data_IF_657081453515
#
_entry.id   IF_657081453515
#
_cell.length_a   1.000
_cell.length_b   1.000
_cell.length_c   1.000
_cell.angle_alpha   90.00
_cell.angle_beta   90.00
_cell.angle_gamma   90.00
#
_symmetry.space_group_name_H-M   'P 1'
#
loop_
_entity.id
_entity.type
_entity.pdbx_description
1 polymer ?
#
# COMPACT_ATOMS: atom_id res chain seq x y z
N UNK A 1 9.07 -30.61 -23.00
CA UNK A 1 8.25 -30.66 -21.61
C UNK A 1 8.13 -29.96 -21.45
N UNK A 2 9.59 -28.31 -21.29
CA UNK A 2 9.06 -26.91 -20.79
C UNK A 2 8.22 -26.16 -21.24
N UNK A 3 8.41 -26.07 -22.61
CA UNK A 3 7.13 -25.39 -23.08
C UNK A 3 5.72 -25.60 -23.25
N UNK A 4 5.60 -26.56 -22.28
CA UNK A 4 3.87 -27.38 -21.91
C UNK A 4 3.52 -26.62 -20.28
N UNK A 5 4.58 -26.94 -19.45
CA UNK A 5 4.84 -26.20 -18.09
C UNK A 5 4.29 -24.99 -17.84
N UNK A 6 4.84 -24.29 -19.38
CA UNK A 6 4.98 -22.47 -19.73
C UNK A 6 3.74 -22.08 -19.81
N UNK A 7 2.75 -22.94 -20.80
CA UNK A 7 1.16 -23.15 -21.21
C UNK A 7 0.41 -23.29 -19.94
N UNK A 8 0.84 -24.14 -18.92
CA UNK A 8 -0.22 -24.56 -18.14
C UNK A 8 0.17 -23.36 -17.31
N UNK A 9 1.15 -22.79 -16.90
CA UNK A 9 1.30 -22.10 -15.70
C UNK A 9 0.84 -20.82 -16.48
N UNK A 10 0.53 -20.67 -17.52
CA UNK A 10 0.02 -19.14 -18.28
C UNK A 10 -1.38 -19.55 -18.43
N UNK A 11 -2.04 -20.97 -18.67
CA UNK A 11 -3.46 -20.96 -18.51
C UNK A 11 -3.54 -20.69 -17.08
N UNK A 12 -3.01 -21.21 -15.53
CA UNK A 12 -3.35 -21.61 -14.39
C UNK A 12 -3.59 -20.06 -13.93
N UNK A 13 -2.63 -18.77 -14.34
CA UNK A 13 -2.53 -17.65 -14.47
C UNK A 13 -3.68 -16.69 -14.95
N UNK A 14 -4.04 -17.37 -16.12
CA UNK A 14 -5.24 -16.83 -16.83
C UNK A 14 -6.29 -17.62 -15.96
N UNK A 15 -6.81 -18.58 -15.46
CA UNK A 15 -7.76 -19.13 -14.58
C UNK A 15 -7.71 -18.22 -13.48
N UNK A 16 -6.80 -18.02 -12.82
CA UNK A 16 -7.15 -16.89 -11.53
C UNK A 16 -7.37 -15.73 -11.64
N UNK A 17 -7.13 -15.04 -12.55
CA UNK A 17 -7.68 -13.77 -12.65
C UNK A 17 -8.79 -14.11 -13.77
N UNK A 18 -9.34 -15.46 -14.53
CA UNK A 18 -10.80 -15.37 -15.07
C UNK A 18 -11.46 -15.42 -14.01
N UNK A 19 -11.33 -15.84 -12.68
CA UNK A 19 -12.62 -16.41 -11.32
C UNK A 19 -12.92 -15.31 -10.98
N UNK A 20 -13.18 -14.01 -11.00
CA UNK A 20 -13.30 -12.66 -10.28
C UNK A 20 -13.56 -11.65 -10.76
N UNK A 21 -13.97 -11.64 -11.93
CA UNK A 21 -14.11 -10.37 -12.94
C UNK A 21 -15.56 -10.35 -12.87
N UNK A 22 -16.49 -10.03 -11.23
CA UNK A 22 -17.86 -9.68 -11.44
C UNK A 22 -17.81 -8.09 -11.10
N UNK A 23 -17.75 -7.34 -12.31
CA UNK A 23 -17.66 -6.20 -12.03
C UNK A 23 -18.94 -5.41 -11.36
N UNK A 24 -18.59 -5.06 -10.23
CA UNK A 24 -19.19 -4.47 -9.01
C UNK A 24 -18.94 -3.08 -9.70
N UNK A 25 -20.27 -2.21 -9.79
CA UNK A 25 -20.45 -0.81 -10.15
C UNK A 25 -19.31 -0.16 -9.44
N UNK A 26 -18.31 0.48 -9.58
CA UNK A 26 -17.52 1.37 -8.59
C UNK A 26 -16.02 0.15 -8.30
N UNK A 27 -14.91 0.66 -9.43
CA UNK A 27 -13.82 0.22 -8.83
C UNK A 27 -13.28 0.80 -7.73
N UNK A 28 -12.83 0.26 -6.81
CA UNK A 28 -12.15 0.59 -5.58
C UNK A 28 -11.07 0.08 -5.05
N UNK A 29 -10.23 0.60 -5.11
CA UNK A 29 -8.36 1.05 -5.25
C UNK A 29 -8.31 -0.26 -3.83
N UNK A 30 -8.79 0.16 -2.65
CA UNK A 30 -9.34 -0.89 -1.77
C UNK A 30 -10.95 -0.78 -1.08
N UNK A 31 -11.28 -1.75 0.01
CA UNK A 31 -12.30 -1.91 0.22
C UNK A 31 -12.47 -2.23 1.70
N UNK A 32 -12.70 -1.37 2.55
CA UNK A 32 -12.58 -1.69 4.24
C UNK A 32 -13.48 -0.53 4.54
N UNK A 33 -14.36 -0.86 5.83
CA UNK A 33 -15.08 0.15 6.86
C UNK A 33 -13.80 1.31 7.21
N UNK A 34 -12.74 0.73 7.92
CA UNK A 34 -11.68 1.30 8.22
C UNK A 34 -11.33 2.17 7.20
N UNK A 35 -11.43 2.48 6.00
CA UNK A 35 -10.67 3.80 4.80
C UNK A 35 -12.22 4.97 5.17
N UNK A 36 -13.09 4.87 6.12
CA UNK A 36 -13.66 6.09 6.17
C UNK A 36 -13.00 7.08 6.73
N UNK A 37 -12.50 6.65 7.30
CA UNK A 37 -11.20 7.60 8.85
C UNK A 37 -10.31 8.01 8.23
N UNK A 38 -9.95 9.51 8.10
CA UNK A 38 -8.60 10.31 7.75
C UNK A 38 -8.52 10.44 6.11
N UNK A 39 -6.83 9.77 5.67
CA UNK A 39 -7.00 9.60 4.03
C UNK A 39 -7.23 8.12 3.41
N UNK A 40 -7.94 7.53 4.80
CA UNK A 40 -8.30 5.75 4.30
C UNK A 40 -6.84 5.02 4.68
N UNK A 41 -7.08 4.11 4.17
CA UNK A 41 -5.82 2.66 4.17
C UNK A 41 -4.69 3.23 3.61
N UNK A 42 -3.59 3.68 4.29
CA UNK A 42 -2.24 3.91 4.14
C UNK A 42 -1.69 2.17 3.42
N UNK A 43 -1.63 2.32 2.10
CA UNK A 43 -0.65 1.03 1.60
C UNK A 43 0.93 0.82 1.57
N UNK A 44 0.63 -0.48 2.23
CA UNK A 44 2.03 -0.71 2.21
C UNK A 44 3.26 -1.14 0.62
N UNK A 45 3.98 -0.10 1.43
CA UNK A 45 5.13 0.21 0.24
C UNK A 45 6.13 -0.78 0.10
N UNK A 46 6.76 -1.39 -1.64
CA UNK A 46 7.46 -2.30 -1.62
C UNK A 46 6.86 -2.90 -2.93
N UNK A 47 7.47 -3.71 -3.31
CA UNK A 47 7.27 -4.49 -4.54
C UNK A 47 6.59 -5.37 -4.15
N UNK A 48 6.03 -6.66 -4.97
CA UNK A 48 5.60 -8.16 -4.67
C UNK A 48 6.89 -8.89 -4.15
N UNK A 49 8.14 -8.50 -4.54
CA UNK A 49 9.12 -8.83 -3.53
C UNK A 49 8.82 -8.76 -2.03
N UNK A 50 9.03 -7.39 -1.68
CA UNK A 50 8.88 -7.01 -0.40
C UNK A 50 7.89 -7.91 0.54
N UNK A 51 6.67 -7.33 -0.77
CA UNK A 51 5.00 -7.82 0.11
C UNK A 51 5.32 -9.45 0.33
N UNK A 52 5.96 -9.88 -0.14
CA UNK A 52 5.65 -11.63 -0.28
C UNK A 52 6.80 -12.14 0.83
N UNK A 53 7.43 -10.72 1.64
CA UNK A 53 8.27 -11.40 2.66
C UNK A 53 8.17 -10.29 4.03
N UNK A 54 7.12 -10.26 4.27
CA UNK A 54 6.38 -9.45 5.43
C UNK A 54 6.27 -8.09 4.79
N UNK A 55 6.71 -7.12 4.24
CA UNK A 55 6.69 -5.66 3.53
C UNK A 55 8.43 -5.32 3.90
N UNK A 56 9.30 -6.39 4.28
CA UNK A 56 10.41 -5.77 4.61
C UNK A 56 11.57 -5.12 3.55
N UNK A 57 12.55 -4.46 3.85
CA UNK A 57 12.92 -3.90 2.59
C UNK A 57 14.07 -2.77 2.90
N UNK A 58 14.06 -2.58 3.88
CA UNK A 58 15.06 -1.12 4.44
C UNK A 58 16.25 -1.41 4.71
N UNK A 59 16.62 -2.90 5.02
CA UNK A 59 18.51 -3.19 4.51
C UNK A 59 18.45 -4.15 3.62
N UNK A 60 17.04 -5.12 2.83
CA UNK A 60 17.44 -5.60 1.75
C UNK A 60 18.21 -4.94 0.34
N UNK A 61 19.20 -5.51 -0.22
CA UNK A 61 20.15 -5.13 -1.16
C UNK A 61 19.48 -6.46 -2.20
N UNK A 62 19.25 -6.34 -3.02
CA UNK A 62 19.30 -7.35 -3.89
C UNK A 62 19.92 -7.20 -5.58
N UNK A 63 20.43 -7.50 -5.64
CA UNK A 63 20.94 -7.32 -7.98
C UNK A 63 19.64 -7.02 -8.91
N UNK A 64 18.69 -7.86 -8.54
CA UNK A 64 17.71 -8.58 -9.69
C UNK A 64 16.26 -7.81 -9.25
N UNK A 65 15.79 -7.24 -8.20
CA UNK A 65 14.59 -6.27 -7.89
C UNK A 65 14.87 -5.23 -7.65
N UNK A 66 14.04 -4.36 -7.81
CA UNK A 66 14.02 -2.94 -7.34
C UNK A 66 13.73 -2.77 -6.18
N UNK A 67 14.76 -2.09 -5.17
CA UNK A 67 13.81 -1.78 -3.79
C UNK A 67 13.93 -0.23 -3.76
N UNK A 68 12.43 0.05 -3.91
CA UNK A 68 12.16 1.44 -3.68
C UNK A 68 11.70 1.79 -2.07
N UNK A 69 11.61 0.79 -1.04
CA UNK A 69 11.56 1.06 0.04
C UNK A 69 13.14 2.43 1.03
N UNK A 70 14.05 1.55 0.22
CA UNK A 70 15.02 2.87 0.94
C UNK A 70 15.91 3.26 -0.32
N UNK A 71 15.69 4.35 -0.74
CA UNK A 71 16.77 5.03 -1.90
C UNK A 71 17.98 4.81 -2.20
N UNK A 72 18.73 4.43 -1.11
CA UNK A 72 19.74 4.09 -1.22
C UNK A 72 19.95 2.55 -1.55
N UNK A 73 18.84 1.71 -1.68
CA UNK A 73 19.17 0.49 -2.24
C UNK A 73 19.11 0.42 -3.30
N UNK A 74 18.73 1.54 -4.60
CA UNK A 74 18.90 1.72 -6.03
C UNK A 74 20.02 1.50 -6.42
N UNK A 75 21.35 1.22 -5.51
CA UNK A 75 22.76 1.07 -5.96
C UNK A 75 23.17 0.01 -6.00
N UNK A 76 22.31 -1.31 -5.40
CA UNK A 76 22.35 -3.17 -5.69
C UNK A 76 21.92 -3.29 -6.49
N UNK A 77 22.84 -3.58 -7.81
CA UNK A 77 22.34 -3.61 -9.07
C UNK A 77 23.90 -3.93 -10.15
N UNK A 78 23.57 -4.78 -10.92
CA UNK A 78 24.78 -5.20 -11.56
C UNK A 78 24.93 -3.60 -13.07
N UNK A 79 25.92 -3.56 -12.85
CA UNK A 79 26.45 -2.52 -13.77
C UNK A 79 26.04 -2.50 -15.29
N UNK A 80 25.21 -1.83 -15.62
CA UNK A 80 24.71 -1.20 -16.57
C UNK A 80 23.58 -1.55 -17.12
N UNK A 81 22.63 -2.58 -15.55
CA UNK A 81 21.56 -2.82 -15.73
C UNK A 81 20.21 -2.06 -16.15
N UNK A 82 19.48 -1.70 -17.10
CA UNK A 82 17.97 -1.41 -16.73
C UNK A 82 16.96 -2.63 -16.11
N UNK A 83 16.64 -2.75 -14.93
CA UNK A 83 15.42 -2.47 -14.28
C UNK A 83 13.79 -2.11 -14.14
N UNK A 84 12.88 -2.88 -14.32
CA UNK A 84 11.71 -2.64 -14.38
C UNK A 84 10.75 -3.34 -13.28
N UNK A 85 10.02 -2.99 -12.76
CA UNK A 85 9.02 -3.61 -11.81
C UNK A 85 7.77 -2.87 -12.15
N UNK A 86 6.85 -4.40 -12.02
CA UNK A 86 5.11 -3.98 -12.71
C UNK A 86 4.79 -4.98 -10.82
N UNK A 87 3.53 -4.29 -10.40
CA UNK A 87 2.92 -5.52 -9.32
C UNK A 87 1.25 -5.18 -9.67
N UNK A 88 0.49 -6.10 -9.51
CA UNK A 88 -0.93 -6.39 -8.94
C UNK A 88 -1.09 -7.12 -7.71
N UNK A 89 -2.17 -6.32 -7.43
CA UNK A 89 -2.93 -6.86 -6.11
C UNK A 89 -4.08 -7.25 -6.11
N UNK A 90 -4.78 -8.41 -5.78
CA UNK A 90 -6.25 -8.59 -5.42
C UNK A 90 -6.38 -8.94 -4.11
N UNK A 91 -7.33 -8.54 -3.04
CA UNK A 91 -7.60 -8.40 -2.10
C UNK A 91 -8.87 -9.20 -1.80
N UNK A 92 -9.25 -10.49 -1.34
CA UNK A 92 -10.58 -10.73 -0.60
C UNK A 92 -10.72 -10.65 0.70
N UNK A 93 -11.52 -9.79 1.34
CA UNK A 93 -11.91 -9.50 2.33
C UNK A 93 -13.35 -9.61 3.67
N UNK A 94 -12.96 -10.15 4.18
CA UNK A 94 -14.25 -10.68 4.84
C UNK A 94 -14.78 -9.73 6.51
N UNK A 95 -15.84 -9.42 6.81
CA UNK A 95 -15.60 -8.23 7.69
C UNK A 95 -16.74 -9.57 8.68
N UNK A 96 -16.52 -8.61 10.16
CA UNK A 96 -17.65 -9.18 11.05
C UNK A 96 -17.58 -8.06 12.26
N UNK A 97 -18.85 -7.88 12.61
CA UNK A 97 -19.20 -7.33 13.80
C UNK A 97 -20.82 -7.67 14.49
N UNK A 98 -20.28 -8.32 15.21
CA UNK A 98 -20.96 -9.02 16.30
C UNK A 98 -21.86 -10.60 15.35
N UNK A 99 -23.06 -10.57 15.02
CA UNK A 99 -23.73 -11.65 14.10
C UNK A 99 -23.49 -11.11 12.99
N UNK A 100 -23.51 -9.95 12.45
CA UNK A 100 -23.24 -9.54 11.20
C UNK A 100 -21.73 -9.78 10.40
N UNK A 101 -21.89 -10.08 8.91
CA UNK A 101 -21.17 -10.32 8.07
C UNK A 101 -21.05 -10.35 6.64
N UNK A 102 -19.82 -9.53 6.32
CA UNK A 102 -20.18 -9.08 5.05
C UNK A 102 -18.42 -9.33 4.01
N UNK A 103 -18.51 -9.41 2.89
CA UNK A 103 -16.94 -9.71 2.53
C UNK A 103 -17.08 -8.65 0.94
N UNK A 104 -15.91 -8.09 0.38
CA UNK A 104 -15.48 -7.90 -0.68
C UNK A 104 -14.30 -8.02 -1.18
N UNK A 105 -14.31 -8.09 -2.67
CA UNK A 105 -12.97 -8.69 -3.55
C UNK A 105 -12.56 -6.85 -4.22
N UNK A 106 -11.27 -6.99 -3.88
CA UNK A 106 -10.88 -5.77 -4.98
C UNK A 106 -9.18 -6.02 -5.67
N UNK A 107 -9.21 -5.13 -6.56
CA UNK A 107 -8.20 -5.36 -7.63
C UNK A 107 -7.57 -4.18 -7.69
N UNK A 108 -5.99 -3.63 -7.53
CA UNK A 108 -5.37 -2.81 -7.56
C UNK A 108 -4.23 -2.86 -8.43
N UNK A 109 -3.70 -2.00 -8.89
CA UNK A 109 -1.98 -2.20 -9.39
C UNK A 109 -1.70 -1.22 -8.37
N UNK A 110 -0.40 -2.25 -7.97
CA UNK A 110 0.06 -1.56 -7.21
C UNK A 110 1.43 -1.04 -6.77
N UNK A 111 2.37 -1.19 -7.92
CA UNK A 111 3.63 -0.34 -8.29
C UNK A 111 3.78 -0.49 -9.80
N UNK A 112 4.45 0.46 -10.20
CA UNK A 112 5.17 0.69 -11.45
C UNK A 112 6.72 1.28 -11.69
N UNK A 113 7.36 0.65 -11.67
CA UNK A 113 8.48 1.20 -11.05
C UNK A 113 10.05 0.94 -12.18
N UNK A 114 10.60 2.16 -12.91
CA UNK A 114 11.93 1.81 -13.68
C UNK A 114 13.36 2.26 -12.49
N UNK A 115 14.25 1.82 -13.15
CA UNK A 115 15.70 1.99 -12.39
C UNK A 115 16.74 2.08 -13.65
N UNK A 116 17.63 3.27 -13.21
CA UNK A 116 18.70 3.01 -14.46
C UNK A 116 19.85 3.42 -14.02
N UNK A 117 21.01 2.85 -14.52
CA UNK A 117 22.45 3.17 -14.05
C UNK A 117 22.85 4.41 -14.48
N UNK A 118 23.30 5.55 -13.74
CA UNK A 118 24.05 6.68 -14.16
C UNK A 118 25.50 6.48 -14.50
N UNK A 119 25.77 5.60 -13.34
CA UNK A 119 27.53 5.81 -13.32
C UNK A 119 28.11 4.54 -12.24
N UNK A 120 29.14 3.78 -12.42
CA UNK A 120 29.63 2.63 -11.95
C UNK A 120 28.79 2.15 -10.83
N UNK A 121 28.87 2.86 -9.55
CA UNK A 121 27.93 2.83 -8.12
C UNK A 121 27.13 3.71 -7.95
N UNK A 122 26.37 4.35 -9.23
CA UNK A 122 25.18 5.73 -8.65
C UNK A 122 24.12 4.71 -9.74
N UNK A 123 23.09 5.19 -9.61
CA UNK A 123 21.83 4.85 -10.52
C UNK A 123 20.69 5.82 -10.11
N UNK A 124 19.69 5.60 -10.80
CA UNK A 124 18.35 6.58 -10.56
C UNK A 124 17.20 5.57 -10.51
N UNK A 125 16.17 5.85 -10.14
CA UNK A 125 14.61 5.17 -10.18
C UNK A 125 13.37 6.46 -10.18
N UNK A 126 12.73 6.08 -10.84
CA UNK A 126 11.46 6.70 -11.15
C UNK A 126 10.31 5.36 -10.98
N UNK A 127 9.16 5.99 -10.29
CA UNK A 127 8.10 5.37 -10.22
C UNK A 127 6.74 5.70 -9.62
N UNK A 128 5.50 5.38 -9.77
CA UNK A 128 4.04 5.70 -9.47
C UNK A 128 3.39 4.66 -8.76
N UNK A 129 3.05 4.35 -7.10
CA UNK A 129 2.49 3.69 -6.52
C UNK A 129 1.44 4.38 -5.56
N UNK A 130 0.19 3.23 -5.26
CA UNK A 130 -0.52 4.08 -4.64
C UNK A 130 0.25 4.36 -3.18
N UNK A 131 -0.55 5.65 -2.11
CA UNK A 131 0.00 6.09 -1.60
C UNK A 131 -0.75 5.40 -0.06
N UNK A 132 -2.62 5.86 -0.16
CA UNK A 132 -3.78 5.57 0.01
C UNK A 132 -4.82 5.13 0.12
N UNK A 133 -5.36 4.59 0.25
CA UNK A 133 -6.81 4.08 -0.55
C UNK A 133 -8.46 4.17 0.38
N UNK A 134 -9.44 4.86 -0.55
CA UNK A 134 -10.58 4.83 0.36
C UNK A 134 -11.37 4.09 -0.44
N UNK A 135 -12.11 3.05 -0.37
CA UNK A 135 -13.17 2.37 -0.43
C UNK A 135 -14.02 1.72 0.58
N UNK A 136 -15.44 2.00 0.71
CA UNK A 136 -16.27 1.64 1.34
C UNK A 136 -18.18 2.02 0.80
N UNK A 137 -19.05 0.85 1.21
CA UNK A 137 -20.18 1.14 1.03
C UNK A 137 -21.01 0.42 2.32
N UNK A 138 -21.47 1.26 2.60
CA UNK A 138 -22.77 0.38 3.67
C UNK A 138 -23.32 1.36 4.09
N UNK A 139 -25.27 0.97 4.57
CA UNK A 139 -26.28 0.94 4.76
C UNK A 139 -26.83 1.17 6.03
N UNK A 140 -27.42 1.91 6.74
CA UNK A 140 -27.63 1.95 8.01
C UNK A 140 -29.05 2.52 8.07
N UNK A 141 -29.87 2.44 8.94
CA UNK A 141 -31.15 2.78 9.55
C UNK A 141 -31.54 2.96 10.80
N UNK A 142 -31.78 3.78 11.03
CA UNK A 142 -32.07 5.23 12.10
C UNK A 142 -32.54 4.12 13.19
N UNK A 143 -32.49 4.10 14.53
CA UNK A 143 -33.10 3.52 15.42
C UNK A 143 -33.86 4.34 16.93
N UNK A 144 -33.27 5.62 16.58
CA UNK A 144 -34.18 6.41 17.27
C UNK A 144 -35.45 6.44 17.09
N UNK A 145 -36.40 5.87 18.27
CA UNK A 145 -37.60 6.01 18.45
C UNK A 145 -38.57 7.69 18.15
N UNK A 146 -37.56 8.62 18.70
CA UNK A 146 -38.15 9.97 18.65
C UNK A 146 -37.99 10.65 17.38
N UNK A 147 -37.45 10.04 16.42
CA UNK A 147 -36.96 10.40 15.15
C UNK A 147 -38.02 9.43 14.19
N UNK A 148 -37.67 8.31 14.31
CA UNK A 148 -38.63 7.59 13.56
C UNK A 148 -40.08 7.74 13.74
N UNK A 149 -40.78 8.03 14.53
CA UNK A 149 -42.08 8.56 15.18
C UNK A 149 -42.57 9.84 14.53
N UNK A 150 -41.53 10.69 14.24
CA UNK A 150 -41.80 11.81 13.42
C UNK A 150 -41.72 12.02 11.73
N UNK A 151 -40.67 11.13 11.93
CA UNK A 151 -40.29 11.07 10.23
C UNK A 151 -40.06 9.80 9.45
N UNK A 152 -40.46 8.84 10.16
CA UNK A 152 -40.88 7.50 9.77
C UNK A 152 -39.61 6.70 9.45
N UNK A 153 -39.32 5.63 8.76
CA UNK A 153 -37.81 4.89 8.90
C UNK A 153 -36.80 5.61 7.75
N UNK A 154 -35.70 5.99 8.39
CA UNK A 154 -34.54 6.59 7.71
C UNK A 154 -33.32 5.82 7.28
N UNK A 155 -33.35 5.58 6.21
CA UNK A 155 -32.43 5.10 5.75
C UNK A 155 -30.71 6.33 5.65
N UNK A 156 -29.70 5.36 5.39
CA UNK A 156 -28.40 6.13 5.44
C UNK A 156 -27.23 5.36 4.70
N UNK A 157 -27.32 5.47 3.41
CA UNK A 157 -26.26 4.91 2.59
C UNK A 157 -25.15 5.55 2.52
N UNK A 158 -24.04 5.24 3.26
CA UNK A 158 -22.62 5.84 3.23
C UNK A 158 -21.55 5.11 2.21
N UNK A 159 -21.50 5.74 1.53
CA UNK A 159 -20.11 5.28 0.48
C UNK A 159 -18.68 6.40 0.12
N UNK A 160 -17.74 5.65 0.21
CA UNK A 160 -16.49 6.65 -0.39
C UNK A 160 -15.89 6.03 -1.32
N UNK A 161 -15.33 6.68 -2.14
CA UNK A 161 -13.96 6.12 -3.03
C UNK A 161 -12.76 7.12 -3.51
N UNK A 162 -11.59 6.87 -4.23
CA UNK A 162 -10.65 7.61 -4.30
C UNK A 162 -9.58 6.90 -3.38
N UNK A 163 -8.28 7.31 -4.47
CA UNK A 163 -7.14 7.52 -4.14
C UNK A 163 -6.06 8.37 -4.14
N UNK A 164 -4.69 8.05 -3.26
CA UNK A 164 -4.02 9.05 -2.90
C UNK A 164 -2.95 8.39 -3.56
N UNK A 165 -1.96 8.89 -4.68
CA UNK A 165 -0.98 8.22 -5.62
C UNK A 165 0.09 8.83 -5.07
N UNK A 166 1.39 8.15 -4.97
CA UNK A 166 2.31 9.15 -5.05
C UNK A 166 3.31 9.11 -6.68
N UNK A 167 4.14 9.34 -7.21
CA UNK A 167 4.61 9.72 -7.89
C UNK A 167 6.51 10.00 -7.34
N UNK A 168 7.57 9.40 -7.79
CA UNK A 168 8.36 9.83 -7.02
C UNK A 168 10.24 9.86 -7.98
N UNK A 169 10.76 10.41 -8.12
CA UNK A 169 12.11 10.47 -8.55
C UNK A 169 13.36 10.27 -7.11
N UNK A 170 13.99 9.23 -7.36
CA UNK A 170 15.11 8.74 -6.58
C UNK A 170 16.42 8.78 -7.26
N UNK A 171 17.73 8.86 -6.33
CA UNK A 171 18.56 8.78 -6.67
C UNK A 171 19.49 7.70 -6.19
N UNK A 172 20.33 7.53 -5.68
CA UNK A 172 21.37 6.53 -4.81
C UNK A 172 22.92 6.63 -5.34
N UNK A 173 24.26 6.52 -4.41
CA UNK A 173 25.34 6.15 -4.49
C UNK A 173 26.04 5.42 -3.93
N UNK A 174 26.65 4.66 -4.03
CA UNK A 174 27.52 3.65 -3.12
C UNK A 174 29.07 4.26 -3.18
N UNK A 175 29.10 4.48 -1.64
CA UNK A 175 30.85 5.10 -1.63
C UNK A 175 31.88 3.81 -0.45
N UNK A 176 32.82 3.85 -0.95
CA UNK A 176 33.82 2.71 -0.46
C UNK A 176 33.30 1.56 -0.41
N UNK A 177 32.25 1.03 -1.60
CA UNK A 177 31.79 -0.08 -1.78
C UNK A 177 30.88 -0.74 -0.42
N UNK A 178 30.86 0.01 0.62
CA UNK A 178 30.19 -0.49 1.77
C UNK A 178 29.04 0.73 2.22
N UNK A 179 28.98 1.44 1.75
CA UNK A 179 28.16 3.12 2.06
C UNK A 179 27.57 3.43 1.32
N UNK A 180 26.44 2.99 1.26
CA UNK A 180 25.56 3.81 0.23
C UNK A 180 24.34 4.73 0.81
N UNK A 181 24.01 6.00 0.22
CA UNK A 181 23.57 6.81 0.65
C UNK A 181 22.39 7.16 -0.88
N UNK A 182 20.74 7.32 -0.61
CA UNK A 182 19.92 7.88 -1.22
C UNK A 182 19.12 9.07 -1.02
N UNK A 183 18.42 9.79 -1.79
CA UNK A 183 17.57 10.47 -1.82
C UNK A 183 16.20 10.32 -2.63
N UNK A 184 14.86 11.35 -2.73
CA UNK A 184 14.12 10.22 -3.74
C UNK A 184 13.27 11.75 -3.06
N UNK A 185 12.44 12.54 -4.22
CA UNK A 185 11.95 13.66 -4.05
C UNK A 185 10.36 12.71 -4.65
N UNK A 186 9.18 12.94 -3.87
CA UNK A 186 7.97 12.35 -3.81
C UNK A 186 7.00 13.49 -3.97
N UNK A 187 6.13 13.20 -4.96
CA UNK A 187 4.83 14.19 -4.74
C UNK A 187 3.57 13.35 -4.83
N UNK A 188 2.71 13.67 -3.72
CA UNK A 188 1.33 13.04 -3.66
C UNK A 188 0.34 14.20 -4.55
N UNK A 189 -0.69 13.10 -5.09
CA UNK A 189 -1.72 13.94 -5.50
C UNK A 189 -2.82 12.68 -5.49
N UNK A 190 -4.12 13.01 -5.37
CA UNK A 190 -5.50 12.40 -5.31
C UNK A 190 -6.26 13.05 -5.14
N UNK A 191 -7.82 12.43 -5.30
CA UNK A 191 -8.88 12.99 -4.91
C UNK A 191 -9.44 11.68 -3.99
N UNK A 192 -10.55 12.35 -2.48
CA UNK A 192 -10.94 11.05 -1.76
C UNK A 192 -12.54 11.98 -1.75
N UNK A 193 -13.34 11.23 -2.26
CA UNK A 193 -15.01 11.54 -2.29
C UNK A 193 -15.83 10.59 -1.13
N UNK A 194 -16.62 11.34 -0.13
CA UNK A 194 -17.18 11.01 0.84
C UNK A 194 -18.63 10.98 0.83
N UNK A 195 -19.10 9.86 0.70
CA UNK A 195 -21.08 11.05 0.50
C UNK A 195 -21.95 9.88 1.42
N UNK A 196 -22.99 10.47 2.23
CA UNK A 196 -23.69 10.05 2.75
C UNK A 196 -25.17 10.65 1.90
N UNK A 197 -25.92 9.61 1.78
CA UNK A 197 -27.30 9.85 0.79
C UNK A 197 -27.97 9.74 2.14
N UNK A 198 -28.98 9.75 2.67
CA UNK A 198 -30.39 10.07 3.88
C UNK A 198 -31.57 9.69 3.17
N UNK A 199 -31.85 9.07 3.26
CA UNK A 199 -33.33 8.77 2.44
C UNK A 199 -34.41 8.63 3.65
N UNK A 200 -35.83 8.98 3.31
CA UNK A 200 -36.64 8.90 4.14
C UNK A 200 -37.96 7.50 3.54
N UNK A 201 -38.66 6.90 4.23
CA UNK A 201 -39.74 6.75 3.31
C UNK A 201 -40.57 6.97 3.49
N UNK A 202 -41.24 8.55 4.18
CA UNK A 202 -42.24 8.69 3.99
C UNK A 202 -41.90 10.10 3.05
N UNK A 203 -42.25 10.28 1.57
CA UNK A 203 -42.33 10.73 0.17
C UNK A 203 -42.50 12.09 0.72
N UNK A 204 -43.04 12.92 1.77
CA UNK A 204 -43.43 14.22 2.34
C UNK A 204 -42.25 14.97 2.87
N UNK A 205 -40.93 14.17 2.74
CA UNK A 205 -39.59 14.54 3.16
C UNK A 205 -38.80 14.37 1.90
N UNK A 206 -38.12 15.33 1.61
CA UNK A 206 -36.44 15.55 1.07
C UNK A 206 -35.60 14.59 1.47
N UNK A 207 -35.09 13.56 0.29
CA UNK A 207 -33.85 12.89 0.27
C UNK A 207 -32.68 14.00 0.38
N UNK A 208 -31.63 13.62 1.41
CA UNK A 208 -30.79 14.51 2.01
C UNK A 208 -29.34 14.17 1.35
N UNK A 209 -28.58 14.70 0.33
CA UNK A 209 -27.06 14.63 0.64
C UNK A 209 -25.96 14.95 1.16
N UNK A 210 -25.18 14.67 1.88
CA UNK A 210 -24.00 15.19 2.50
C UNK A 210 -22.46 14.47 2.00
N UNK A 211 -21.72 15.66 1.58
CA UNK A 211 -20.78 15.02 1.16
C UNK A 211 -19.86 15.89 1.22
N UNK A 212 -18.45 15.27 1.31
CA UNK A 212 -16.86 15.88 1.57
C UNK A 212 -15.84 15.27 0.14
N UNK A 213 -15.79 16.40 -1.13
CA UNK A 213 -14.42 15.92 -1.63
C UNK A 213 -13.17 16.34 -1.66
N UNK A 214 -12.18 15.74 -1.23
CA UNK A 214 -10.78 16.45 -0.87
C UNK A 214 -9.45 16.24 -1.88
N UNK A 215 -9.33 17.32 -2.00
CA UNK A 215 -8.60 16.89 -3.32
C UNK A 215 -6.98 17.11 -2.74
N UNK A 216 -5.83 16.27 -2.75
CA UNK A 216 -4.78 16.58 -2.07
C UNK A 216 -3.60 16.51 -2.95
N UNK A 217 -2.72 17.53 -2.69
CA UNK A 217 -0.94 17.59 -3.40
C UNK A 217 -0.18 17.68 -2.11
N UNK A 218 0.78 17.78 -2.20
CA UNK A 218 1.77 17.64 -1.07
C UNK A 218 3.20 17.04 -2.17
N UNK A 219 4.48 17.80 -1.62
CA UNK A 219 5.69 17.40 -2.03
C UNK A 219 6.56 16.86 -1.01
N UNK A 220 7.40 15.88 -0.94
CA UNK A 220 7.76 15.61 0.24
C UNK A 220 9.45 14.78 -0.29
N UNK A 221 10.56 15.05 1.00
CA UNK A 221 12.09 14.34 0.79
C UNK A 221 12.00 13.07 1.48
N UNK A 222 12.46 11.79 0.90
CA UNK A 222 12.87 10.57 1.38
C UNK A 222 13.64 9.83 1.46
N UNK A 223 14.90 9.91 2.87
CA UNK A 223 16.45 9.66 2.31
C UNK A 223 16.60 8.68 2.90
N UNK A 224 17.75 7.78 2.30
CA UNK A 224 17.87 6.72 2.95
C UNK A 224 19.34 6.43 3.21
N UNK A 225 20.07 5.57 3.90
CA UNK A 225 20.84 4.95 4.23
C UNK A 225 21.05 3.58 3.99
N UNK A 226 22.53 2.93 3.30
CA UNK A 226 22.53 1.74 3.74
C UNK A 226 24.52 1.46 3.85
N UNK A 227 24.26 0.26 5.11
CA UNK A 227 25.55 -0.01 5.02
C UNK A 227 25.62 -1.20 5.19
N UNK A 228 26.58 -2.07 4.18
CA UNK A 228 27.25 -3.71 4.14
C UNK A 228 28.44 -3.71 4.26
N UNK A 229 28.63 -4.94 5.49
CA UNK A 229 29.96 -5.70 5.80
C UNK A 229 29.70 -7.14 5.62
N UNK A 230 30.60 -7.60 4.61
CA UNK A 230 31.32 -8.77 5.00
C UNK A 230 31.46 -9.04 6.03
N UNK A 231 30.67 -10.51 6.33
CA UNK A 231 31.25 -11.28 7.57
C UNK A 231 32.20 -12.54 7.28
N UNK A 232 31.87 -13.40 8.13
CA UNK A 232 32.79 -14.64 7.52
C UNK A 232 32.06 -15.90 6.59
N UNK A 233 33.26 -16.04 5.46
CA UNK A 233 32.47 -16.37 4.15
C UNK A 233 31.38 -15.75 3.12
N UNK A 234 30.45 -16.03 2.58
CA UNK A 234 29.65 -15.70 1.83
C UNK A 234 28.97 -14.63 2.70
N UNK A 235 28.37 -14.48 3.97
CA UNK A 235 27.76 -13.99 5.02
C UNK A 235 28.06 -12.33 4.57
N UNK A 236 27.22 -11.65 4.66
CA UNK A 236 26.69 -10.07 4.40
C UNK A 236 25.65 -9.55 5.78
N UNK A 237 26.07 -8.54 6.12
CA UNK A 237 25.39 -7.56 7.38
C UNK A 237 24.85 -6.72 6.51
N UNK A 238 23.64 -5.98 6.26
CA UNK A 238 23.53 -4.76 6.29
C UNK A 238 22.54 -3.89 6.88
N UNK A 239 22.82 -3.27 6.97
CA UNK A 239 22.12 -2.25 8.54
C UNK A 239 21.83 -0.95 7.31
N UNK A 240 20.35 -0.91 7.61
CA UNK A 240 19.22 -0.15 6.88
C UNK A 240 18.88 1.00 7.96
N UNK A 241 18.71 2.53 6.87
CA UNK A 241 17.65 3.46 7.72
C UNK A 241 17.17 4.68 7.15
N UNK A 242 15.99 4.74 6.89
CA UNK A 242 15.05 5.78 6.33
C UNK A 242 14.53 6.82 6.91
N UNK A 243 14.47 7.74 6.36
CA UNK A 243 13.69 8.97 7.20
C UNK A 243 12.62 9.65 5.54
N UNK A 244 11.68 10.11 5.56
CA UNK A 244 10.65 10.74 4.95
C UNK A 244 10.59 11.92 5.68
N UNK A 245 10.26 12.95 5.15
CA UNK A 245 10.13 14.00 5.93
C UNK A 245 8.45 14.35 6.06
N UNK A 246 7.89 15.49 7.01
CA UNK A 246 6.36 15.65 6.91
C UNK A 246 6.27 16.69 6.07
N UNK A 247 5.04 16.11 5.51
CA UNK A 247 4.67 17.17 3.90
C UNK A 247 3.38 17.86 4.80
N UNK A 248 3.30 19.03 4.66
CA UNK A 248 2.28 19.72 4.92
C UNK A 248 1.29 19.29 3.05
N UNK A 249 -0.02 19.46 3.45
CA UNK A 249 -1.12 18.98 1.94
C UNK A 249 -1.48 20.40 1.84
N UNK A 250 -1.65 20.31 0.80
CA UNK A 250 -2.09 21.18 -0.23
C UNK A 250 -2.89 21.02 -1.23
N UNK A 251 -4.29 22.02 -1.50
CA UNK A 251 -5.38 21.24 -2.08
C UNK A 251 -6.64 21.68 -1.09
N UNK A 252 -7.65 21.21 -1.41
CA UNK A 252 -8.93 21.88 -1.03
C UNK A 252 -10.03 20.47 -0.31
N UNK A 253 -10.73 20.89 0.39
CA UNK A 253 -11.85 19.86 0.91
C UNK A 253 -13.20 20.81 0.44
N UNK A 254 -14.02 20.15 -0.41
CA UNK A 254 -15.31 20.77 -0.44
C UNK A 254 -16.68 20.00 0.69
N UNK A 255 -16.71 20.75 1.15
CA UNK A 255 -17.99 20.14 1.84
C UNK A 255 -19.44 20.84 1.44
N UNK A 256 -20.38 19.68 0.92
CA UNK A 256 -21.41 20.03 0.56
C UNK A 256 -22.99 19.30 0.95
N UNK A 257 -23.99 19.68 0.53
CA UNK A 257 -25.23 19.54 1.13
C UNK A 257 -26.40 19.98 0.66
N UNK A 258 -27.23 19.07 -0.03
CA UNK A 258 -28.38 19.32 -0.73
C UNK A 258 -29.33 18.47 -0.56
N UNK A 259 -30.54 18.86 -0.78
CA UNK A 259 -31.90 18.12 -0.67
C UNK A 259 -32.83 17.95 -2.16
N UNK A 260 -33.08 16.63 -2.13
CA UNK A 260 -33.02 16.25 -3.13
C UNK A 260 -35.23 15.80 -3.33
N UNK A 261 -36.22 16.55 -4.26
CA UNK A 261 -37.35 15.56 -3.98
C UNK A 261 -37.93 15.31 -5.93
N UNK A 262 -37.82 14.22 -6.01
CA UNK A 262 -38.22 14.07 -7.67
C UNK A 262 -36.76 14.84 -8.41
N UNK A 263 -37.10 15.57 -9.13
CA UNK A 263 -36.01 16.31 -10.16
C UNK A 263 -35.72 17.61 -9.55
N UNK A 264 -35.95 17.83 -8.67
CA UNK A 264 -35.59 19.58 -7.85
C UNK A 264 -34.46 18.94 -6.80
N UNK A 265 -33.47 19.62 -6.91
CA UNK A 265 -32.10 20.40 -6.06
C UNK A 265 -31.75 21.40 -5.62
N UNK A 266 -32.38 21.27 -3.79
CA UNK A 266 -32.19 22.46 -3.17
C UNK A 266 -30.45 22.53 -2.74
N UNK A 267 -29.37 23.25 -2.71
CA UNK A 267 -28.23 23.40 -2.32
C UNK A 267 -28.84 24.02 -0.58
N UNK A 268 -28.11 23.46 0.66
CA UNK A 268 -28.68 23.71 1.74
C UNK A 268 -27.22 24.07 2.36
N UNK A 269 -26.16 23.86 1.77
CA UNK A 269 -24.47 24.17 2.37
C UNK A 269 -23.46 23.76 0.89
N UNK A 270 -22.71 24.61 0.51
CA UNK A 270 -21.28 24.39 0.04
C UNK A 270 -20.80 25.05 0.61
N UNK A 271 -19.36 24.97 1.05
CA UNK A 271 -18.08 25.48 1.39
C UNK A 271 -16.81 25.08 1.11
N UNK A 272 -15.84 25.19 0.47
CA UNK A 272 -14.51 24.82 -0.05
C UNK A 272 -13.75 25.35 0.81
N UNK A 273 -12.75 24.66 1.95
CA UNK A 273 -12.13 24.98 2.62
C UNK A 273 -10.84 24.44 2.12
N UNK A 274 -9.70 25.11 2.28
CA UNK A 274 -8.61 25.02 1.93
C UNK A 274 -7.72 24.02 2.99
N UNK A 275 -6.64 22.55 2.73
CA UNK A 275 -6.25 21.84 3.14
C UNK A 275 -5.12 22.94 3.89
N UNK A 276 -4.35 23.96 3.71
CA UNK A 276 -3.60 24.44 4.04
C UNK A 276 -3.99 25.34 5.59
N UNK A 277 -4.86 25.65 5.18
CA UNK A 277 -5.78 26.52 6.42
C UNK A 277 -6.06 25.72 7.61
N UNK A 278 -6.52 24.48 7.99
CA UNK A 278 -6.60 23.24 8.94
C UNK A 278 -5.33 22.60 8.99
N UNK A 279 -4.06 23.43 8.45
CA UNK A 279 -2.48 23.03 8.50
C UNK A 279 -2.30 21.55 8.59
N UNK A 280 -2.82 20.62 7.92
CA UNK A 280 -3.28 19.07 7.35
C UNK A 280 -1.87 18.95 6.60
N UNK A 281 -1.64 17.83 7.54
CA UNK A 281 0.11 17.61 6.80
C UNK A 281 0.20 15.80 7.01
N UNK A 282 0.58 15.13 5.99
CA UNK A 282 1.22 13.68 6.09
C UNK A 282 2.19 13.65 7.41
N UNK A 283 2.41 12.53 8.62
CA UNK A 283 3.46 11.99 9.53
C UNK A 283 4.87 12.18 8.56
N UNK A 284 5.89 12.86 9.08
CA UNK A 284 7.37 12.29 9.09
C UNK A 284 7.37 10.81 9.46
N UNK A 285 8.09 9.77 8.71
CA UNK A 285 8.43 8.13 9.24
C UNK A 285 9.91 8.10 8.88
N UNK A 286 10.28 7.20 10.08
CA UNK A 286 11.70 6.58 10.63
C UNK A 286 11.77 4.86 10.37
N UNK A 287 12.58 4.78 9.75
CA UNK A 287 12.50 3.31 9.26
C UNK A 287 14.27 2.97 9.57
N UNK A 288 13.94 1.65 10.16
CA UNK A 288 15.38 1.13 10.77
C UNK A 288 15.41 -0.29 10.44
N UNK A 289 16.12 -0.77 9.79
CA UNK A 289 16.32 -2.56 9.45
C UNK A 289 17.51 -2.86 9.36
N UNK A 290 17.41 -4.26 9.57
CA UNK A 290 19.04 -5.27 10.20
C UNK A 290 18.71 -6.44 9.08
N UNK A 291 19.67 -6.68 8.00
CA UNK A 291 19.41 -8.06 7.36
C UNK A 291 20.83 -8.74 7.64
N UNK A 292 20.74 -9.92 7.19
CA UNK A 292 21.63 -11.01 7.15
C UNK A 292 21.34 -11.77 5.74
N UNK A 293 22.33 -12.10 4.90
CA UNK A 293 22.35 -12.51 3.61
C UNK A 293 23.44 -13.13 3.95
N UNK A 294 22.83 -14.87 3.15
CA UNK A 294 24.33 -15.34 3.03
C UNK A 294 24.44 -16.25 1.06
N UNK A 295 25.00 -15.32 0.66
CA UNK A 295 25.66 -15.31 -0.62
C UNK A 295 24.15 -15.05 -1.19
N UNK A 296 23.89 -16.13 -2.27
CA UNK A 296 22.53 -16.03 -2.76
C UNK A 296 21.64 -17.32 -2.69
N UNK A 297 21.77 -17.41 -1.26
CA UNK A 297 21.29 -19.29 -0.95
C UNK A 297 20.34 -18.39 -0.56
N UNK A 298 20.15 -17.33 0.99
CA UNK A 298 19.43 -17.36 1.97
C UNK A 298 19.21 -15.46 2.29
N UNK A 299 18.16 -15.16 2.95
CA UNK A 299 17.97 -13.62 3.49
C UNK A 299 16.89 -13.47 4.42
N UNK A 300 17.32 -13.19 5.40
CA UNK A 300 16.83 -13.14 6.85
C UNK A 300 16.70 -11.14 7.08
N UNK A 301 15.83 -10.63 7.01
CA UNK A 301 15.80 -9.29 7.71
C UNK A 301 14.23 -8.83 8.69
N UNK A 302 14.82 -7.77 9.27
CA UNK A 302 14.10 -7.38 10.66
C UNK A 302 13.63 -5.64 10.29
N UNK A 303 12.65 -5.20 9.87
CA UNK A 303 12.58 -4.12 10.21
C UNK A 303 11.46 -3.56 11.23
N UNK A 304 11.87 -2.01 11.77
CA UNK A 304 11.19 -1.56 12.33
C UNK A 304 10.39 0.22 12.06
N UNK A 305 9.76 0.05 11.21
CA UNK A 305 9.00 1.85 11.09
C UNK A 305 8.01 2.50 12.23
N UNK A 306 8.44 3.71 11.93
CA UNK A 306 7.69 4.13 12.66
C UNK A 306 7.28 6.01 12.01
N UNK A 307 5.69 6.08 12.44
CA UNK A 307 5.20 7.77 11.39
C UNK A 307 4.64 8.46 12.60
N UNK A 308 4.74 9.78 12.83
CA UNK A 308 4.58 10.39 13.72
C UNK A 308 3.04 11.45 12.95
N UNK A 309 2.11 11.06 13.17
CA UNK A 309 0.65 11.55 12.38
C UNK A 309 -0.10 11.84 13.56
N UNK A 310 0.08 12.14 14.75
CA UNK A 310 -0.40 12.85 16.18
C UNK A 310 -0.29 14.15 15.82
N UNK A 311 0.45 14.66 15.01
CA UNK A 311 0.16 16.44 14.43
C UNK A 311 -0.06 16.76 13.31
N UNK A 312 -0.85 15.67 12.73
CA UNK A 312 -1.53 15.07 10.90
C UNK A 312 -2.50 16.81 11.11
N UNK A 313 -3.16 17.13 12.02
CA UNK A 313 -4.02 17.88 11.86
C UNK A 313 -5.61 17.52 10.75
N UNK A 314 -5.79 16.13 11.23
CA UNK A 314 -6.86 15.43 10.50
C UNK A 314 -7.51 15.42 11.78
N UNK A 315 -7.66 15.13 12.92
CA UNK A 315 -9.01 15.15 13.62
C UNK A 315 -9.86 16.66 13.96
N UNK A 316 -9.52 17.52 13.32
CA UNK A 316 -10.05 18.75 13.24
C UNK A 316 -10.47 19.41 12.25
N UNK A 317 -9.69 18.98 10.86
CA UNK A 317 -9.90 19.26 9.76
C UNK A 317 -11.58 18.86 9.00
N UNK A 318 -12.02 19.94 8.22
CA UNK A 318 -13.09 19.40 7.93
C UNK A 318 -13.37 18.07 6.34
N UNK A 319 -13.80 17.29 6.61
CA UNK A 319 -13.96 15.52 5.80
C UNK A 319 -13.04 14.43 5.98
N UNK A 320 -11.85 14.85 7.06
CA UNK A 320 -11.13 13.65 7.84
C UNK A 320 -11.73 13.03 8.85
N UNK A 321 -12.79 13.65 9.52
CA UNK A 321 -13.84 12.74 10.40
C UNK A 321 -14.70 12.07 10.74
N UNK A 322 -15.11 11.38 11.32
CA UNK A 322 -15.69 10.05 11.33
C UNK A 322 -17.18 10.27 10.55
N UNK A 323 -17.59 9.41 9.93
CA UNK A 323 -19.47 9.40 9.89
C UNK A 323 -19.72 8.72 10.88
N UNK A 324 -21.00 9.20 12.07
CA UNK A 324 -21.24 8.98 13.11
C UNK A 324 -20.56 9.44 14.43
N UNK A 325 -21.01 8.44 15.23
CA UNK A 325 -20.60 8.95 16.57
C UNK A 325 -19.44 8.77 17.24
N UNK A 326 -18.56 7.88 15.94
CA UNK A 326 -17.04 7.23 16.26
C UNK A 326 -15.77 8.33 15.99
N UNK A 327 -15.32 8.85 17.25
CA UNK A 327 -14.03 9.53 17.36
C UNK A 327 -12.75 9.01 16.95
N UNK A 328 -12.32 9.66 15.90
CA UNK A 328 -11.15 9.64 15.08
C UNK A 328 -10.02 10.12 15.77
N UNK A 329 -9.12 9.61 16.16
CA UNK A 329 -7.91 10.48 16.93
C UNK A 329 -6.37 9.64 16.06
N UNK A 330 -5.67 10.96 15.34
CA UNK A 330 -4.18 10.65 14.84
C UNK A 330 -3.60 10.00 16.03
N UNK A 331 -2.74 9.11 15.10
CA UNK A 331 -1.37 8.76 16.48
C UNK A 331 -0.36 8.49 15.80
N UNK A 332 0.58 7.91 16.38
CA UNK A 332 1.83 7.38 16.22
C UNK A 332 1.61 6.00 14.93
N UNK A 333 1.81 5.72 14.23
CA UNK A 333 2.25 4.35 13.40
C UNK A 333 3.07 3.83 14.00
N UNK A 334 2.81 2.03 14.29
CA UNK A 334 4.65 1.48 14.47
C UNK A 334 4.32 0.45 13.46
N UNK A 335 5.21 -0.39 13.08
CA UNK A 335 5.88 -1.46 12.01
C UNK A 335 6.35 -2.41 12.37
N UNK A 336 6.40 -3.64 12.67
CA UNK A 336 7.23 -4.86 12.91
C UNK A 336 7.37 -5.63 12.03
N UNK A 337 8.68 -5.98 11.49
CA UNK A 337 8.46 -6.40 9.87
C UNK A 337 9.53 -7.55 9.68
N UNK A 338 9.29 -8.92 10.06
CA UNK A 338 10.49 -10.25 9.74
C UNK A 338 9.92 -10.87 8.50
N UNK A 339 10.74 -10.82 7.67
CA UNK A 339 11.14 -11.50 6.11
C UNK A 339 12.23 -12.75 6.20
N UNK A 340 12.11 -14.12 5.56
CA UNK A 340 13.04 -14.81 5.39
C UNK A 340 13.12 -15.33 3.73
N UNK A 341 13.71 -15.37 3.02
CA UNK A 341 14.28 -15.61 1.18
C UNK A 341 14.93 -16.88 1.60
N UNK A 342 14.81 -18.10 0.87
CA UNK A 342 15.89 -19.11 0.55
C UNK A 342 15.44 -19.75 -0.88
N UNK A 343 17.11 -19.83 -1.18
CA UNK A 343 16.83 -20.25 -3.10
C UNK A 343 18.01 -21.38 -2.83
N UNK A 344 17.16 -22.54 -3.19
CA UNK A 344 17.94 -23.70 -2.88
C UNK A 344 19.43 -24.02 -3.86
N UNK A 345 19.37 -23.60 -5.09
CA UNK A 345 20.29 -23.66 -5.95
C UNK A 345 20.04 -22.63 -6.72
N UNK A 346 20.44 -21.37 -7.36
CA UNK A 346 19.90 -20.48 -8.18
C UNK A 346 20.63 -21.09 -9.31
N UNK A 347 21.73 -21.78 -9.93
CA UNK A 347 22.46 -22.53 -11.14
C UNK A 347 22.00 -23.53 -11.19
N UNK A 348 20.72 -24.46 -10.46
CA UNK A 348 20.63 -25.38 -11.02
C UNK A 348 19.87 -26.07 -12.07
N UNK A 349 20.81 -26.46 -13.45
CA UNK A 349 20.77 -26.85 -14.66
C UNK A 349 18.94 -28.10 -14.66
N UNK A 350 19.17 -28.85 -13.68
CA UNK A 350 18.49 -29.98 -13.80
C UNK A 350 16.94 -30.09 -13.39
N UNK A 351 16.90 -29.02 -11.81
CA UNK A 351 15.09 -29.38 -11.39
C UNK A 351 15.33 -27.45 -11.67
N UNK A 352 13.97 -26.96 -11.95
CA UNK A 352 13.77 -26.02 -11.88
C UNK A 352 12.96 -25.47 -10.69
N UNK A 353 12.54 -26.10 -10.04
CA UNK A 353 12.50 -25.83 -8.81
C UNK A 353 13.01 -25.24 -8.05
N UNK A 354 14.43 -26.12 -7.74
CA UNK A 354 15.77 -25.47 -7.23
C UNK A 354 16.11 -24.16 -7.02
N UNK A 355 15.67 -23.52 -8.77
CA UNK A 355 16.11 -21.82 -9.11
C UNK A 355 15.47 -20.96 -8.48
N UNK A 356 13.90 -21.40 -7.95
CA UNK A 356 12.73 -20.65 -7.35
C UNK A 356 13.76 -20.06 -6.32
N UNK A 357 12.65 -18.46 -5.53
CA UNK A 357 13.50 -18.21 -4.70
C UNK A 357 12.21 -18.35 -3.85
N UNK A 358 11.93 -18.92 -2.70
CA UNK A 358 10.86 -18.78 -1.41
C UNK A 358 10.70 -18.40 -0.52
N UNK A 359 9.85 -17.02 0.13
CA UNK A 359 9.54 -16.67 1.07
C UNK A 359 8.82 -16.70 1.73
N UNK A 360 9.33 -16.23 3.17
CA UNK A 360 7.86 -16.19 3.99
C UNK A 360 8.14 -15.17 4.77
N UNK A 361 7.24 -14.30 5.40
CA UNK A 361 7.32 -13.69 6.42
C UNK A 361 5.84 -13.03 7.77
N UNK A 362 6.65 -12.40 8.51
CA UNK A 362 5.65 -11.82 9.51
C UNK A 362 5.36 -10.09 9.58
N UNK A 363 4.56 -10.08 9.94
CA UNK A 363 4.43 -8.04 10.05
C UNK A 363 3.50 -8.14 11.00
N UNK A 364 3.44 -6.87 12.20
CA UNK A 364 2.67 -6.31 12.68
C UNK A 364 2.57 -4.88 12.57
N UNK A 365 1.68 -4.16 12.16
CA UNK A 365 1.10 -2.84 11.90
C UNK A 365 0.13 -2.26 13.03
N UNK A 366 0.08 -1.12 13.22
CA UNK A 366 -0.71 -0.22 14.12
C UNK A 366 -1.04 0.92 13.58
N UNK A 367 -2.39 1.16 12.64
CA UNK A 367 -2.64 1.88 11.98
C UNK A 367 -2.32 3.59 12.90
N UNK A 368 -2.34 4.58 11.99
CA UNK A 368 -1.96 6.01 11.52
C UNK A 368 -3.22 6.47 12.67
N UNK A 369 -4.30 5.93 13.34
CA UNK A 369 -5.11 6.67 14.10
C UNK A 369 -5.98 5.49 15.58
N UNK A 370 -6.87 6.14 16.05
CA UNK A 370 -7.27 5.29 16.79
C UNK A 370 -8.82 5.73 16.75
N UNK A 371 -9.03 4.69 17.49
CA UNK A 371 -11.04 4.93 17.44
C UNK A 371 -11.46 4.41 18.73
N UNK A 372 -12.07 5.99 18.90
CA UNK A 372 -12.89 6.04 20.56
C UNK A 372 -11.73 5.27 21.35
N UNK A 373 -10.69 5.79 21.57
CA UNK A 373 -9.46 5.54 21.95
C UNK A 373 -8.36 4.21 22.10
N UNK A 374 -8.86 3.45 21.35
CA UNK A 374 -8.85 2.13 20.94
C UNK A 374 -7.53 2.11 19.20
N UNK A 375 -6.71 1.54 19.95
CA UNK A 375 -5.92 0.79 18.62
C UNK A 375 -6.60 -0.02 17.72
N UNK A 376 -6.08 0.72 15.93
CA UNK A 376 -6.25 -0.42 15.30
C UNK A 376 -5.18 -1.05 14.73
N UNK A 377 -5.07 -2.45 15.37
CA UNK A 377 -3.89 -2.91 14.77
C UNK A 377 -3.98 -3.99 13.75
N UNK A 378 -3.14 -4.55 12.90
CA UNK A 378 -2.87 -5.41 11.83
C UNK A 378 -1.87 -6.52 11.72
N UNK A 379 -1.78 -7.53 11.54
CA UNK A 379 -1.25 -8.88 11.65
C UNK A 379 -1.31 -10.03 10.60
N UNK A 380 -0.43 -10.24 10.17
CA UNK A 380 -0.14 -11.25 9.00
C UNK A 380 0.86 -11.85 9.01
N UNK A 381 0.79 -13.15 8.08
CA UNK A 381 1.36 -13.92 7.29
C UNK A 381 1.80 -13.89 6.17
N UNK A 382 2.83 -13.67 5.60
CA UNK A 382 3.02 -13.84 3.96
C UNK A 382 4.14 -15.00 3.57
N UNK A 383 3.76 -15.71 2.66
CA UNK A 383 4.76 -16.69 1.76
C UNK A 383 4.75 -15.55 0.22
N UNK A 384 5.89 -16.52 -0.68
CA UNK A 384 5.85 -16.31 -1.80
C UNK A 384 6.69 -17.15 -2.66
N UNK A 385 6.64 -16.87 -3.88
CA UNK A 385 7.44 -17.89 -4.62
C UNK A 385 8.16 -16.39 -6.13
N UNK A 386 9.28 -16.57 -6.67
CA UNK A 386 9.50 -16.07 -7.49
C UNK A 386 10.03 -17.18 -8.25
N UNK A 387 9.30 -17.28 -9.51
CA UNK A 387 9.63 -18.22 -10.65
C UNK A 387 10.87 -17.21 -11.47
N UNK A 388 12.11 -18.11 -12.36
CA UNK A 388 12.36 -16.71 -13.03
C UNK A 388 12.68 -17.70 -14.52
N UNK A 389 11.86 -16.86 -15.05
CA UNK A 389 11.17 -16.86 -16.41
C UNK A 389 12.50 -16.61 -17.61
N UNK A 390 13.03 -15.61 -17.79
CA UNK A 390 14.08 -15.80 -18.70
C UNK A 390 15.26 -15.34 -18.15
N UNK A 391 16.13 -15.70 -18.54
CA UNK A 391 17.64 -15.37 -18.47
C UNK A 391 18.50 -15.46 -16.98
N UNK A 392 16.94 -15.73 -16.03
CA UNK A 392 17.92 -16.13 -14.89
C UNK A 392 17.77 -14.35 -14.04
N UNK A 393 17.45 -13.81 -14.58
CA UNK A 393 17.53 -12.31 -13.90
C UNK A 393 15.62 -11.46 -13.84
N UNK A 394 14.82 -12.14 -14.99
CA UNK A 394 13.70 -11.72 -14.84
C UNK A 394 12.79 -12.84 -14.08
N UNK A 395 12.11 -12.62 -13.42
CA UNK A 395 11.46 -13.07 -12.58
C UNK A 395 10.07 -12.97 -12.50
N UNK A 396 8.62 -13.98 -12.63
CA UNK A 396 7.35 -13.58 -11.87
C UNK A 396 7.43 -13.82 -10.68
N UNK A 397 6.71 -13.08 -9.52
CA UNK A 397 6.79 -13.32 -8.15
C UNK A 397 5.23 -13.09 -7.88
N UNK A 398 4.81 -14.35 -7.29
CA UNK A 398 3.99 -14.51 -6.72
C UNK A 398 3.40 -14.93 -5.08
N UNK A 399 2.81 -13.67 -4.53
CA UNK A 399 3.01 -13.31 -2.99
C UNK A 399 1.49 -13.94 -2.47
N UNK A 400 1.20 -14.33 -1.41
CA UNK A 400 0.30 -14.16 -0.90
C UNK A 400 0.47 -13.86 0.76
N UNK A 401 -0.94 -12.32 1.40
CA UNK A 401 -0.63 -12.52 2.36
C UNK A 401 -1.74 -12.81 2.95
N UNK A 402 -1.70 -13.31 4.08
CA UNK A 402 -3.19 -13.41 5.10
C UNK A 402 -3.24 -12.74 6.34
N UNK A 403 -3.72 -12.25 6.59
CA UNK A 403 -3.83 -11.28 7.63
C UNK A 403 -4.95 -11.00 7.96
N UNK A 404 -5.15 -10.54 9.64
CA UNK A 404 -6.24 -9.80 10.31
C UNK A 404 -6.24 -8.17 10.98
N UNK A 405 -7.44 -7.90 10.98
CA UNK A 405 -6.97 -6.36 11.00
C UNK A 405 -8.16 -6.26 12.08
N UNK A 406 -8.00 -5.18 13.29
CA UNK A 406 -8.78 -4.99 14.32
C UNK A 406 -9.38 -6.41 14.71
N UNK A 407 -10.12 -6.26 16.10
CA UNK A 407 -11.10 -7.18 16.95
C UNK A 407 -12.35 -7.34 17.17
N UNK A 408 -13.25 -8.01 17.09
CA UNK A 408 -14.29 -7.61 17.68
C UNK A 408 -14.78 -6.99 19.07
N UNK A 409 -13.53 -6.69 19.87
CA UNK A 409 -13.76 -6.02 20.95
C UNK A 409 -14.00 -4.50 20.91
N UNK A 410 -14.40 -3.55 22.07
CA UNK A 410 -15.11 -2.24 21.82
C UNK A 410 -16.14 -1.79 19.98
N UNK A 411 -16.83 -2.58 20.27
CA UNK A 411 -17.92 -2.65 18.82
C UNK A 411 -17.09 -2.30 17.26
N UNK A 412 -15.85 -2.77 17.15
CA UNK A 412 -14.75 -2.42 16.26
C UNK A 412 -15.25 -3.65 15.27
N UNK A 413 -15.22 -3.79 14.04
CA UNK A 413 -15.12 -4.36 12.74
C UNK A 413 -14.40 -5.54 12.47
N UNK A 414 -14.05 -6.79 12.59
CA UNK A 414 -12.95 -7.60 12.72
C UNK A 414 -12.65 -7.96 11.19
N UNK A 415 -11.82 -7.43 10.19
CA UNK A 415 -11.48 -7.82 9.15
C UNK A 415 -10.41 -8.74 9.32
N UNK A 416 -10.96 -9.86 8.03
CA UNK A 416 -9.77 -10.62 7.42
C UNK A 416 -9.67 -10.76 6.58
N UNK A 417 -7.99 -10.90 5.82
CA UNK A 417 -7.87 -10.65 4.55
C UNK A 417 -7.33 -11.80 3.66
N UNK A 418 -7.28 -12.12 2.51
CA UNK A 418 -6.14 -12.92 1.71
C UNK A 418 -6.04 -11.83 0.66
N UNK A 419 -4.71 -11.80 0.66
CA UNK A 419 -4.62 -10.60 -0.77
C UNK A 419 -3.39 -11.96 -1.63
N UNK A 420 -3.75 -11.62 -2.70
CA UNK A 420 -2.56 -11.79 -3.71
C UNK A 420 -1.78 -11.06 -4.44
N UNK A 421 -0.62 -10.90 -4.83
CA UNK A 421 0.13 -10.42 -5.16
C UNK A 421 0.95 -11.07 -6.06
N UNK A 422 0.86 -9.90 -7.59
CA UNK A 422 1.62 -10.74 -8.34
C UNK A 422 2.20 -9.46 -9.23
N UNK A 423 3.68 -9.94 -9.33
CA UNK A 423 5.12 -9.31 -9.33
C UNK A 423 5.55 -9.64 -11.12
N UNK A 424 6.01 -8.48 -11.45
CA UNK A 424 6.93 -8.79 -12.98
C UNK A 424 7.99 -7.92 -13.28
N UNK A 425 9.18 -8.72 -12.80
CA UNK A 425 10.26 -7.94 -12.99
C UNK A 425 11.00 -8.15 -13.97
N UNK A 426 11.32 -7.06 -14.54
CA UNK A 426 12.32 -7.15 -15.85
C UNK A 426 13.91 -6.23 -15.62
N UNK A 427 15.21 -7.28 -15.88
CA UNK A 427 16.03 -7.20 -15.62
C UNK A 427 16.80 -7.17 -16.91
N UNK A 428 17.21 -6.60 -17.65
CA UNK A 428 18.43 -6.79 -18.32
C UNK A 428 19.72 -5.26 -18.68
N UNK A 429 20.44 -5.64 -19.50
CA UNK A 429 21.79 -5.13 -19.28
C UNK A 429 21.67 -4.57 -20.94
N UNK A 430 21.26 -3.38 -21.04
CA UNK A 430 20.96 -2.35 -22.24
C UNK A 430 22.05 -1.35 -22.67
N UNK A 431 23.20 -1.40 -21.66
CA UNK A 431 24.14 0.09 -21.96
C UNK A 431 25.78 -0.80 -22.36
N UNK A 432 25.55 -1.99 -23.08
CA UNK A 432 26.80 -2.22 -23.23
C UNK A 432 27.22 -1.89 -24.73
N UNK A 433 28.43 -1.60 -24.93
CA UNK A 433 28.59 -1.16 -26.53
C UNK A 433 29.07 -2.55 -27.12
N UNK A 434 28.36 -2.56 -28.33
CA UNK A 434 28.57 -3.72 -29.30
C UNK A 434 30.09 -4.19 -29.59
N UNK A 435 30.64 -5.03 -29.13
CA UNK A 435 32.03 -5.20 -29.90
C UNK A 435 32.05 -5.87 -31.20
N UNK A 436 31.89 -5.05 -32.30
CA UNK A 436 32.01 -5.65 -33.59
C UNK A 436 33.47 -6.52 -33.49
N UNK A 437 34.02 -7.70 -33.48
CA UNK A 437 34.90 -8.63 -33.61
C UNK A 437 35.28 -8.84 -35.82
#
# INVERSE_FOLDING_TARGET
MIRRIEKALLLAVFLIIGVSVSAQEGAYGAYTPYSVFGIGEIAKEGSAYNKSMGGIGIATRNRRFINYTNPAAVTARDSLSFMADFGLEQSNSIYRQGNLKSGNNTFNIHDFVLSFPIYRSSAFMVGITPFSNVGYDFSSVETNQDIIGNTGNITYDSYGTGDIYQVFVGAGATFWKRFSVGAEFIYYFGNIDKITHMDYADNSYRSVNTGSEISVNGATGKFGLQYEQKLAGDVSLTLGATYRMSTRLKGYSTNYRYATQSSVVDTLRHSVDTLAHGNVRFGDEIGVGIALKGGEKWHVEFDYLRSGWGKSGMDTAPGFSAIGDSKFTATTSQSFRLGFEIVPNRNDIRYYMRRCAYRAGVYYDQAYYKLDGNNVNSMGITFGITLPVFRWYNGLTLGVDLGQKASTRHDMIRERYARIVVGFNIHDIWFQKPRYN
#
